data_IF_131155968034
#
_entry.id   IF_131155968034
#
_cell.length_a   1.000
_cell.length_b   1.000
_cell.length_c   1.000
_cell.angle_alpha   90.00
_cell.angle_beta   90.00
_cell.angle_gamma   90.00
#
_symmetry.space_group_name_H-M   'P 1'
#
loop_
_entity.id
_entity.type
_entity.pdbx_description
1 polymer ?
#
# COMPACT_ATOMS: atom_id res chain seq x y z
N UNK A 1 -2.90 -15.72 4.76
CA UNK A 1 -1.44 -14.79 5.21
C UNK A 1 -2.01 -14.51 6.60
N UNK A 2 -0.90 -15.50 7.68
CA UNK A 2 -0.98 -15.01 8.68
C UNK A 2 -0.03 -13.41 9.03
N UNK A 3 -0.04 -12.45 9.64
CA UNK A 3 0.17 -11.25 9.93
C UNK A 3 1.16 -11.40 11.42
N UNK A 4 1.92 -11.06 11.78
CA UNK A 4 2.46 -10.59 13.50
C UNK A 4 1.86 -8.90 13.81
N UNK A 5 1.46 -9.20 14.82
CA UNK A 5 1.26 -7.59 15.44
C UNK A 5 1.84 -6.37 14.76
N UNK A 6 3.32 -6.85 14.68
CA UNK A 6 4.20 -5.69 14.38
C UNK A 6 3.87 -5.58 12.50
N UNK A 7 3.83 -6.70 11.98
CA UNK A 7 3.97 -6.59 10.69
C UNK A 7 2.17 -5.89 10.25
N UNK A 8 1.52 -6.01 10.49
CA UNK A 8 -0.05 -5.67 10.26
C UNK A 8 0.21 -3.92 10.72
N UNK A 9 1.05 -3.35 11.84
CA UNK A 9 1.22 -2.14 11.77
C UNK A 9 1.93 -1.41 10.79
N UNK A 10 3.18 -2.11 10.06
CA UNK A 10 3.95 -1.92 9.41
C UNK A 10 3.31 -1.86 7.61
N UNK A 11 2.10 -3.09 7.42
CA UNK A 11 1.29 -2.61 6.39
C UNK A 11 0.29 -1.59 6.56
N UNK A 12 -0.37 -1.36 7.73
CA UNK A 12 -1.31 -0.18 7.40
C UNK A 12 -0.27 0.87 7.59
N UNK A 13 0.87 1.33 8.00
CA UNK A 13 1.40 2.50 7.96
C UNK A 13 2.03 2.59 6.40
N UNK A 14 2.30 1.74 5.51
CA UNK A 14 3.07 1.12 4.41
C UNK A 14 1.88 1.89 3.28
N UNK A 15 0.43 1.31 3.31
CA UNK A 15 -0.57 1.58 2.69
C UNK A 15 -0.86 3.39 3.11
N UNK A 16 -0.97 3.90 4.20
CA UNK A 16 -1.19 4.98 4.88
C UNK A 16 -0.08 6.07 4.08
N UNK A 17 0.76 5.90 3.93
CA UNK A 17 2.46 6.57 3.40
C UNK A 17 2.03 6.55 1.59
N UNK A 18 1.42 4.99 1.12
CA UNK A 18 1.28 5.20 -0.13
C UNK A 18 0.38 5.92 -1.02
N UNK A 19 -1.35 5.88 0.18
CA UNK A 19 -2.30 7.12 -0.44
C UNK A 19 -1.65 8.76 -0.14
N UNK A 20 -0.54 9.11 0.67
CA UNK A 20 -0.10 10.16 0.11
C UNK A 20 0.30 10.90 -0.59
N UNK A 21 1.25 9.56 -0.92
CA UNK A 21 2.13 10.41 -2.40
C UNK A 21 1.81 11.46 -3.38
N UNK A 22 0.63 10.99 -3.76
CA UNK A 22 0.40 12.10 -5.17
C UNK A 22 -0.81 13.09 -3.86
N UNK A 23 -0.70 13.54 -2.60
CA UNK A 23 -0.84 13.99 -2.10
C UNK A 23 -2.82 14.76 -1.85
N UNK A 24 -3.19 13.67 -2.80
CA UNK A 24 -4.78 13.53 -2.69
C UNK A 24 -5.50 12.16 -2.49
N UNK A 25 -6.09 11.90 -1.21
CA UNK A 25 -6.36 10.79 -0.89
C UNK A 25 -8.24 10.25 -1.53
N UNK A 26 -8.02 9.87 -2.18
CA UNK A 26 -9.89 10.10 -2.75
C UNK A 26 -10.69 8.87 -2.98
N UNK A 27 -11.97 8.77 -2.70
CA UNK A 27 -12.98 8.05 -2.00
C UNK A 27 -12.31 6.64 -2.12
N UNK A 28 -12.05 6.36 -3.47
CA UNK A 28 -11.58 4.85 -3.40
C UNK A 28 -10.35 4.57 -3.16
N UNK A 29 -9.48 4.94 -2.88
CA UNK A 29 -7.86 4.66 -2.12
C UNK A 29 -8.96 4.78 -0.43
N UNK A 30 -9.48 5.34 0.50
CA UNK A 30 -10.20 5.26 1.25
C UNK A 30 -10.99 4.35 1.91
N UNK A 31 -11.40 4.29 0.78
CA UNK A 31 -12.08 2.64 0.66
C UNK A 31 -11.38 1.18 0.82
N UNK A 32 -10.19 1.33 0.34
CA UNK A 32 -9.23 0.31 0.15
C UNK A 32 -8.30 -0.04 1.26
N UNK A 33 -8.13 1.08 1.44
CA UNK A 33 -7.16 1.09 2.94
C UNK A 33 -8.11 0.69 4.58
N UNK A 34 -9.73 1.18 4.32
CA UNK A 34 -10.35 0.86 5.22
C UNK A 34 -10.57 -0.79 5.14
N UNK A 35 -11.08 -1.60 4.05
CA UNK A 35 -11.32 -2.54 3.64
C UNK A 35 -9.67 -3.56 4.54
N UNK A 36 -8.72 -3.07 3.36
CA UNK A 36 -7.58 -3.98 4.30
C UNK A 36 -7.19 -3.44 5.65
N UNK A 37 -7.50 -2.08 6.27
CA UNK A 37 -7.32 -2.09 7.60
C UNK A 37 -8.17 -2.90 8.95
N UNK A 38 -9.65 -3.26 8.39
CA UNK A 38 -10.53 -4.21 8.96
C UNK A 38 -10.09 -5.59 8.90
N UNK A 39 -9.36 -5.97 7.46
CA UNK A 39 -8.86 -7.23 7.24
C UNK A 39 -7.94 -7.60 8.38
N UNK A 40 -6.69 -6.66 8.36
CA UNK A 40 -5.68 -6.69 9.76
C UNK A 40 -5.91 -6.30 11.09
N UNK A 41 -7.53 -6.10 11.07
CA UNK A 41 -8.15 -6.60 12.87
C UNK A 41 -8.38 -4.94 13.63
N UNK A 42 -7.85 -4.47 12.71
CA UNK A 42 -7.89 -2.54 13.21
C UNK A 42 -9.58 -2.27 13.57
N UNK A 43 -9.80 -1.52 14.23
CA UNK A 43 -10.89 -0.79 14.55
C UNK A 43 -11.22 0.42 13.86
N UNK A 44 -12.48 0.35 13.24
CA UNK A 44 -13.30 1.34 12.52
C UNK A 44 -12.89 2.71 11.98
N UNK A 45 -12.82 2.96 13.94
CA UNK A 45 -12.86 4.24 14.13
C UNK A 45 -10.88 4.69 13.63
N UNK A 46 -10.34 4.12 14.60
CA UNK A 46 -8.91 4.08 14.37
C UNK A 46 -8.21 4.46 13.28
N UNK A 47 -9.18 3.18 11.97
CA UNK A 47 -8.65 3.40 10.54
C UNK A 47 -9.06 4.72 10.00
N UNK A 48 -10.50 5.24 10.23
CA UNK A 48 -10.83 6.44 9.98
C UNK A 48 -9.78 7.18 9.82
N UNK A 49 -9.75 7.73 11.53
CA UNK A 49 -8.90 8.43 11.73
C UNK A 49 -7.51 8.51 11.52
N UNK A 50 -6.58 7.39 11.27
CA UNK A 50 -5.74 7.36 10.71
C UNK A 50 -5.53 7.86 9.06
N UNK A 51 -6.55 7.73 8.63
CA UNK A 51 -6.79 8.16 6.71
C UNK A 51 -6.76 9.94 7.10
N UNK A 52 -7.78 10.20 7.93
CA UNK A 52 -7.87 11.67 8.44
C UNK A 52 -6.45 12.25 8.50
N UNK A 53 -5.80 12.39 9.15
CA UNK A 53 -4.78 12.47 9.77
C UNK A 53 -3.58 12.49 9.01
N UNK A 54 -3.50 11.80 8.38
CA UNK A 54 -2.28 10.69 7.53
C UNK A 54 -1.74 12.67 6.43
N UNK A 55 -2.58 13.04 6.02
CA UNK A 55 -1.95 14.10 5.15
C UNK A 55 -1.36 14.88 6.24
N UNK A 56 -1.72 15.39 7.18
CA UNK A 56 -1.14 16.53 8.46
C UNK A 56 0.08 15.57 9.00
N UNK A 57 -0.04 14.45 9.51
CA UNK A 57 0.90 13.70 10.25
C UNK A 57 2.58 13.54 10.53
N UNK A 58 3.11 14.41 10.64
CA UNK A 58 4.63 14.84 10.35
C UNK A 58 5.24 13.89 11.02
N UNK A 59 4.58 12.74 11.59
CA UNK A 59 5.28 11.53 12.30
C UNK A 59 5.22 10.65 11.80
N UNK A 60 4.54 10.40 10.41
CA UNK A 60 4.35 9.09 9.53
C UNK A 60 5.36 9.36 8.69
N UNK A 61 6.36 8.48 9.21
CA UNK A 61 8.08 8.63 8.37
C UNK A 61 7.37 7.78 6.65
N UNK A 62 7.96 8.62 6.10
CA UNK A 62 7.62 8.09 4.32
C UNK A 62 8.92 6.79 3.76
N UNK A 63 9.30 6.24 5.02
CA UNK A 63 10.46 5.11 4.56
C UNK A 63 9.29 3.71 4.16
N UNK A 64 10.43 3.07 3.07
CA UNK A 64 9.41 1.68 2.83
C UNK A 64 9.04 0.80 4.00
N UNK A 65 8.18 -0.07 3.67
CA UNK A 65 8.37 -1.46 4.63
C UNK A 65 9.26 -2.19 4.49
N UNK A 66 9.68 -2.98 5.48
CA UNK A 66 10.33 -4.23 5.66
C UNK A 66 9.37 -5.10 6.76
N UNK A 67 9.39 -6.48 6.10
CA UNK A 67 7.91 -7.57 6.22
C UNK A 67 8.96 -8.52 6.65
N UNK A 68 8.65 -9.30 7.92
CA UNK A 68 8.96 -10.59 8.64
C UNK A 68 9.03 -11.34 7.34
N UNK A 69 8.26 -11.73 6.78
CA UNK A 69 8.26 -12.77 5.32
C UNK A 69 7.92 -12.26 4.22
N UNK A 70 8.10 -12.85 2.92
CA UNK A 70 7.91 -13.23 1.77
C UNK A 70 6.90 -12.59 1.37
N UNK A 71 5.98 -13.81 1.75
CA UNK A 71 4.33 -13.93 1.55
C UNK A 71 3.55 -12.33 1.72
N UNK A 72 4.00 -11.94 3.68
CA UNK A 72 3.53 -10.46 4.01
C UNK A 72 4.04 -8.95 3.12
N UNK A 73 5.37 -9.41 2.06
CA UNK A 73 5.61 -8.02 1.46
C UNK A 73 4.82 -8.02 0.01
N UNK A 74 4.76 -9.73 -0.64
CA UNK A 74 3.86 -9.93 -1.79
C UNK A 74 2.20 -9.50 -1.45
N UNK A 75 1.72 -9.62 -0.51
CA UNK A 75 0.60 -9.01 -0.30
C UNK A 75 -0.05 -7.60 -0.19
N UNK A 76 1.35 -7.19 0.75
CA UNK A 76 1.76 -5.78 0.51
C UNK A 76 1.78 -5.04 -0.60
N UNK A 77 2.63 -5.64 -1.72
CA UNK A 77 2.57 -5.26 -3.02
C UNK A 77 1.22 -5.13 -4.02
N UNK A 78 0.99 -6.23 -3.67
CA UNK A 78 -0.22 -6.65 -4.42
C UNK A 78 -1.18 -5.28 -4.65
N UNK A 79 -1.92 -5.16 -3.20
CA UNK A 79 -2.64 -4.19 -2.51
C UNK A 79 -2.17 -2.71 -2.76
N UNK A 80 -0.83 -2.37 -2.92
CA UNK A 80 -0.37 -1.24 -2.97
C UNK A 80 -0.22 -1.09 -4.27
N UNK A 81 -0.16 -1.85 -5.42
CA UNK A 81 -0.58 -1.92 -6.89
C UNK A 81 -1.74 -1.42 -6.96
N UNK A 82 -3.03 -2.44 -6.38
CA UNK A 82 -4.52 -1.87 -6.74
C UNK A 82 -4.35 -0.71 -6.49
N UNK A 83 -3.85 -0.10 -5.62
CA UNK A 83 -4.39 1.48 -4.67
C UNK A 83 -3.88 2.30 -5.68
N UNK A 84 -3.28 2.35 -6.00
CA UNK A 84 -1.83 2.93 -6.92
C UNK A 84 -2.34 3.04 -8.35
N UNK A 85 -3.20 1.64 -8.60
CA UNK A 85 -3.57 2.16 -10.47
C UNK A 85 -5.21 2.16 -10.11
N UNK A 86 -5.69 2.46 -8.87
CA UNK A 86 -7.37 2.75 -8.82
C UNK A 86 -7.84 3.95 -9.26
N UNK A 87 -7.22 5.18 -9.25
CA UNK A 87 -7.34 6.20 -9.64
C UNK A 87 -6.17 7.35 -10.09
N UNK A 88 -5.53 7.03 -9.86
CA UNK A 88 -4.17 7.94 -10.44
C UNK A 88 -3.79 7.59 -12.19
N UNK A 89 -4.02 8.61 -13.39
CA UNK A 89 -3.67 7.96 -14.55
C UNK A 89 -2.14 7.77 -14.53
N UNK A 90 -1.04 8.35 -13.52
CA UNK A 90 0.15 8.24 -13.58
C UNK A 90 0.75 8.13 -12.35
N UNK A 91 0.99 6.57 -11.43
CA UNK A 91 1.41 6.64 -10.43
C UNK A 91 3.01 6.42 -10.68
N UNK A 92 3.61 7.56 -10.37
CA UNK A 92 5.11 7.44 -10.51
C UNK A 92 5.79 7.42 -8.69
N UNK A 93 5.21 7.71 -8.40
CA UNK A 93 5.83 8.04 -6.84
C UNK A 93 5.29 6.84 -5.85
N UNK A 94 3.93 6.48 -6.08
CA UNK A 94 3.50 5.42 -5.73
C UNK A 94 4.52 3.99 -6.23
N UNK A 95 4.45 3.76 -7.33
CA UNK A 95 5.61 2.54 -8.09
C UNK A 95 7.14 2.77 -7.31
N UNK A 96 7.50 3.78 -7.76
CA UNK A 96 8.55 4.16 -6.80
C UNK A 96 8.44 4.08 -5.46
N UNK A 97 7.83 4.13 -4.73
CA UNK A 97 7.38 3.43 -3.21
C UNK A 97 7.78 1.91 -2.96
N UNK A 98 6.86 1.32 -4.40
CA UNK A 98 6.43 0.03 -4.17
C UNK A 98 7.39 -0.74 -4.48
N UNK A 99 8.53 -0.37 -5.93
CA UNK A 99 9.60 -0.76 -5.92
C UNK A 99 10.64 -0.71 -5.12
N UNK A 100 10.63 0.42 -3.84
CA UNK A 100 11.85 0.11 -3.23
C UNK A 100 11.54 -0.54 -1.65
N UNK A 101 9.74 -0.88 -1.78
CA UNK A 101 9.67 -1.96 -0.86
C UNK A 101 9.87 -3.68 -1.16
N UNK A 102 9.74 -3.64 -2.64
CA UNK A 102 9.90 -5.01 -3.18
C UNK A 102 11.63 -5.62 -3.35
N UNK A 103 12.26 -4.58 -3.48
CA UNK A 103 13.70 -4.08 -3.34
C UNK A 103 14.29 -5.13 -2.06
N UNK A 104 13.98 -4.24 -0.49
CA UNK A 104 14.35 -4.23 0.92
C UNK A 104 13.44 -5.40 0.74
N UNK A 105 12.62 -5.87 1.01
CA UNK A 105 11.86 -7.33 1.01
C UNK A 105 12.26 -8.64 0.30
N UNK A 106 13.34 -8.03 -0.91
CA UNK A 106 14.13 -9.32 -1.51
C UNK A 106 12.93 -10.28 -2.74
N UNK A 107 11.95 -8.99 -3.09
CA UNK A 107 10.97 -9.56 -4.12
C UNK A 107 11.52 -10.01 -5.27
N UNK A 108 11.42 -11.17 -5.59
CA UNK A 108 12.03 -11.59 -7.14
C UNK A 108 11.37 -10.75 -8.46
N UNK A 109 12.60 -10.19 -9.03
CA UNK A 109 12.27 -8.92 -9.89
C UNK A 109 11.66 -9.29 -10.98
N UNK A 110 10.94 -10.72 -11.82
CA UNK A 110 10.33 -10.96 -12.76
C UNK A 110 8.68 -11.22 -12.08
N UNK A 111 8.68 -12.03 -10.51
CA UNK A 111 7.59 -11.98 -10.18
C UNK A 111 7.25 -10.11 -9.97
N UNK A 112 7.66 -9.11 -9.25
CA UNK A 112 7.59 -7.77 -9.35
C UNK A 112 7.09 -7.31 -11.06
N UNK A 113 8.09 -7.30 -11.54
CA UNK A 113 7.64 -6.75 -12.90
C UNK A 113 6.08 -7.84 -13.94
N UNK A 114 5.81 -8.53 -13.20
CA UNK A 114 4.32 -9.52 -13.70
C UNK A 114 3.37 -9.13 -12.98
N UNK A 115 3.67 -8.37 -11.74
CA UNK A 115 2.69 -8.01 -11.05
C UNK A 115 2.16 -6.62 -11.61
N UNK A 116 3.19 -5.80 -11.31
CA UNK A 116 2.88 -4.47 -12.44
C UNK A 116 2.46 -4.57 -13.62
N UNK A 117 2.63 -5.41 -14.32
CA UNK A 117 2.00 -5.96 -16.12
C UNK A 117 0.61 -6.14 -15.83
N UNK A 118 0.09 -6.98 -14.79
CA UNK A 118 -1.18 -7.35 -14.30
C UNK A 118 -1.95 -6.23 -14.10
N UNK A 119 -1.64 -5.18 -13.11
CA UNK A 119 -2.16 -4.14 -12.38
C UNK A 119 -2.31 -3.03 -13.66
N UNK A 120 -1.47 -2.81 -14.42
CA UNK A 120 -1.44 -1.78 -15.53
C UNK A 120 -2.47 -2.67 -16.47
N UNK A 121 -2.42 -3.54 -16.68
CA UNK A 121 -3.63 -3.66 -18.18
C UNK A 121 -5.31 -4.06 -17.60
N UNK A 122 -5.53 -3.89 -16.36
CA UNK A 122 -6.94 -4.02 -15.87
C UNK A 122 -6.97 -3.06 -15.46
N UNK A 123 -6.20 -1.34 -14.87
CA UNK A 123 -6.84 -0.37 -15.00
C UNK A 123 -7.06 0.48 -16.36
N UNK A 124 -6.51 0.05 -17.80
CA UNK A 124 -7.15 0.19 -19.11
C UNK A 124 -8.26 -0.15 -19.79
N UNK A 125 -8.70 -0.84 -18.97
CA UNK A 125 -10.11 -1.65 -19.51
C UNK A 125 -11.36 -1.33 -18.86
N UNK A 126 -11.24 -0.63 -17.66
CA UNK A 126 -12.19 0.53 -17.05
C UNK A 126 -12.77 1.51 -17.42
#
# INVERSE_FOLDING_TARGET
>A
MILSELDKGKYLRGLLVLSKKDRQLTMEEKNIVKEVGSYLGYDAEFIQESIQNILSNKYVKDEPVVFSSEEAAKHFINDGLKLSFCDTENPVEELKYITKVAELNKIDSKWFSSEISRHAKHSKIN
#
